data_IF_463622297961
#
_entry.id   IF_463622297961
#
_cell.length_a   1.000
_cell.length_b   1.000
_cell.length_c   1.000
_cell.angle_alpha   90.00
_cell.angle_beta   90.00
_cell.angle_gamma   90.00
#
_symmetry.space_group_name_H-M   'P 1'
#
loop_
_entity.id
_entity.type
_entity.pdbx_description
1 polymer ?
#
# COMPACT_ATOMS: atom_id res chain seq x y z
N UNK A 1 6.01 3.17 -29.94
CA UNK A 1 7.05 2.60 -28.82
C UNK A 1 7.00 1.27 -28.56
N UNK A 2 7.16 0.09 -28.66
CA UNK A 2 7.21 -1.14 -27.79
C UNK A 2 7.29 -0.75 -26.46
N UNK A 3 6.31 -0.99 -25.97
CA UNK A 3 5.88 -1.00 -24.64
C UNK A 3 6.77 -2.62 -23.80
N UNK A 4 7.63 -2.14 -23.14
CA UNK A 4 8.84 -3.31 -23.07
C UNK A 4 8.21 -3.51 -21.83
N UNK A 5 7.09 -4.82 -21.29
CA UNK A 5 6.58 -5.26 -19.78
C UNK A 5 7.94 -4.99 -18.86
N UNK A 6 7.89 -4.71 -17.83
CA UNK A 6 8.38 -4.38 -17.01
C UNK A 6 8.61 -5.72 -15.85
N UNK A 7 9.95 -6.71 -16.24
CA UNK A 7 9.71 -7.99 -15.48
C UNK A 7 10.05 -7.67 -13.93
N UNK A 8 9.33 -6.99 -13.23
CA UNK A 8 9.92 -7.68 -11.99
C UNK A 8 10.30 -8.60 -11.33
N UNK A 9 11.25 -8.58 -10.49
CA UNK A 9 12.12 -9.81 -10.24
C UNK A 9 11.02 -10.58 -9.09
N UNK A 10 10.76 -11.42 -8.67
CA UNK A 10 10.28 -12.08 -7.86
C UNK A 10 10.19 -12.36 -6.29
N UNK A 11 11.21 -10.60 -6.02
CA UNK A 11 11.47 -10.09 -5.43
C UNK A 11 9.98 -9.71 -4.72
N UNK A 12 9.91 -10.03 -3.16
CA UNK A 12 8.78 -10.11 -2.03
C UNK A 12 8.73 -8.46 -2.19
N UNK A 13 7.43 -7.92 -2.83
CA UNK A 13 7.27 -6.33 -2.80
C UNK A 13 6.05 -6.09 -1.51
N UNK A 14 6.48 -4.62 -1.29
CA UNK A 14 4.96 -3.92 -0.74
C UNK A 14 4.64 -3.21 -1.38
N UNK A 15 3.28 -2.76 -0.94
CA UNK A 15 2.39 -2.14 -2.03
C UNK A 15 1.79 -1.04 -1.05
N UNK A 16 1.16 -0.35 -1.46
CA UNK A 16 0.81 0.83 -0.33
C UNK A 16 -0.12 1.42 -1.55
N UNK A 17 -1.38 1.48 -1.43
CA UNK A 17 -2.24 2.24 -2.02
C UNK A 17 -3.29 3.35 -1.31
N UNK A 18 -3.55 4.34 -2.28
CA UNK A 18 -4.06 5.17 -2.37
C UNK A 18 -5.73 5.09 -2.16
N UNK A 19 -6.65 6.22 -1.76
CA UNK A 19 -7.57 6.01 -1.83
C UNK A 19 -8.16 7.84 -1.95
N UNK A 20 -9.86 7.78 -2.19
CA UNK A 20 -10.22 9.28 -2.21
C UNK A 20 -10.07 10.00 -0.49
N UNK A 21 -9.38 11.29 -0.99
CA UNK A 21 -9.46 11.88 0.77
C UNK A 21 -9.85 13.32 0.44
N UNK A 22 -10.09 14.06 1.85
CA UNK A 22 -10.75 15.58 1.68
C UNK A 22 -9.90 16.58 0.70
N UNK A 23 -8.79 16.09 0.07
CA UNK A 23 -7.68 17.16 -0.39
C UNK A 23 -7.53 16.74 -1.97
N UNK A 24 -8.61 15.64 -2.25
CA UNK A 24 -8.34 14.77 -3.38
C UNK A 24 -8.74 13.79 -3.68
N UNK A 25 -8.76 12.85 -5.23
CA UNK A 25 -8.76 11.46 -5.29
C UNK A 25 -7.39 10.90 -4.92
N UNK A 26 -7.48 9.45 -5.58
CA UNK A 26 -6.67 8.29 -5.10
C UNK A 26 -5.84 8.85 -6.12
N UNK A 27 -6.09 9.12 -7.27
CA UNK A 27 -4.87 9.17 -8.36
C UNK A 27 -4.15 10.63 -7.72
N UNK A 28 -4.41 12.16 -7.38
CA UNK A 28 -3.93 13.11 -7.03
C UNK A 28 -3.28 12.73 -5.82
N UNK A 29 -3.21 11.54 -5.07
CA UNK A 29 -3.16 11.60 -3.95
C UNK A 29 -1.82 10.72 -4.17
N UNK A 30 -1.75 9.62 -5.24
CA UNK A 30 -0.65 9.01 -6.10
C UNK A 30 0.59 10.11 -6.49
N UNK A 31 -0.08 10.66 -7.10
CA UNK A 31 0.68 11.88 -7.79
C UNK A 31 1.60 13.08 -6.57
N UNK A 32 0.60 13.29 -5.66
CA UNK A 32 1.43 14.02 -4.20
C UNK A 32 2.65 12.80 -3.60
N UNK A 33 2.24 11.69 -3.72
CA UNK A 33 3.64 10.47 -3.37
C UNK A 33 4.63 11.10 -3.87
N UNK A 34 4.54 10.80 -5.32
CA UNK A 34 5.61 10.94 -5.83
C UNK A 34 6.25 11.75 -6.60
N UNK A 35 5.67 13.13 -6.52
CA UNK A 35 6.17 14.74 -5.97
C UNK A 35 7.18 14.56 -4.94
N UNK A 36 6.41 14.59 -3.73
CA UNK A 36 7.21 14.55 -2.84
C UNK A 36 8.10 13.27 -2.23
N UNK A 37 8.68 12.32 -3.02
CA UNK A 37 9.16 10.85 -2.32
C UNK A 37 8.68 10.52 -1.31
N UNK A 38 7.46 10.85 -0.60
CA UNK A 38 6.87 10.22 0.52
C UNK A 38 5.98 9.70 0.89
N UNK A 39 5.16 8.48 1.50
CA UNK A 39 4.14 8.23 1.88
C UNK A 39 3.93 8.53 3.42
N UNK A 40 3.60 9.31 3.61
CA UNK A 40 2.93 10.19 4.53
C UNK A 40 2.14 9.33 5.22
N UNK A 41 2.58 8.69 6.63
CA UNK A 41 1.55 7.89 7.66
C UNK A 41 -0.01 8.83 8.15
N UNK A 42 -0.81 7.91 8.82
CA UNK A 42 -1.96 8.12 9.33
C UNK A 42 -2.23 7.50 10.62
N UNK A 43 -3.01 7.80 11.19
CA UNK A 43 -4.07 7.09 12.49
C UNK A 43 -4.43 6.51 12.52
N UNK A 44 -5.23 6.18 11.13
CA UNK A 44 -6.79 5.80 10.67
C UNK A 44 -6.25 3.74 10.52
N UNK A 45 -7.40 3.30 11.36
CA UNK A 45 -7.21 1.84 11.73
C UNK A 45 -5.67 1.41 12.63
N UNK A 46 -5.57 2.65 13.37
CA UNK A 46 -4.61 2.31 14.58
C UNK A 46 -5.11 2.01 15.69
N UNK A 47 -5.19 1.34 16.44
CA UNK A 47 -5.84 1.22 17.67
C UNK A 47 -5.25 2.41 18.69
N UNK A 48 -3.96 2.01 18.68
CA UNK A 48 -3.05 3.22 19.32
C UNK A 48 -3.14 4.78 19.24
N UNK A 49 -3.48 5.29 18.02
CA UNK A 49 -3.32 6.27 17.63
C UNK A 49 -1.98 6.73 16.95
N UNK A 50 -0.93 6.24 17.38
CA UNK A 50 0.04 6.57 16.38
C UNK A 50 0.09 6.20 14.93
N UNK A 51 1.01 7.42 14.32
CA UNK A 51 0.56 7.62 12.99
C UNK A 51 1.79 6.09 12.04
N UNK A 52 1.17 5.94 11.44
CA UNK A 52 1.91 5.21 10.24
C UNK A 52 1.36 4.39 8.96
N UNK A 53 2.64 4.43 8.43
CA UNK A 53 1.79 3.94 7.03
C UNK A 53 2.10 2.50 7.10
N UNK A 54 0.17 1.82 6.53
CA UNK A 54 0.17 0.53 5.77
C UNK A 54 0.89 0.20 4.62
N UNK A 55 1.42 -1.14 4.35
CA UNK A 55 1.58 -1.88 3.29
C UNK A 55 0.94 -3.08 3.33
N UNK A 56 0.80 -3.15 1.89
CA UNK A 56 0.64 -5.06 1.94
C UNK A 56 1.82 -5.94 1.62
N UNK A 57 1.58 -6.96 1.75
CA UNK A 57 2.68 -7.92 1.20
C UNK A 57 1.74 -8.97 0.51
N UNK A 58 1.17 -8.50 -0.74
CA UNK A 58 0.27 -9.39 -1.30
C UNK A 58 0.98 -9.78 -2.84
N UNK A 59 1.04 -10.73 -3.28
CA UNK A 59 1.35 -10.53 -4.50
C UNK A 59 0.72 -9.95 -5.54
N UNK A 60 1.30 -9.57 -6.92
CA UNK A 60 0.52 -8.67 -7.41
C UNK A 60 -0.87 -9.26 -8.04
N UNK A 61 -0.79 -10.71 -8.38
CA UNK A 61 -1.15 -11.18 -8.75
C UNK A 61 -3.03 -11.53 -7.92
N UNK A 62 -2.87 -11.30 -6.58
CA UNK A 62 -4.11 -11.24 -5.60
C UNK A 62 -4.59 -9.85 -5.30
N UNK A 63 -3.99 -8.66 -5.94
CA UNK A 63 -4.00 -7.30 -5.86
C UNK A 63 -5.71 -7.31 -6.11
N UNK A 64 -6.18 -8.11 -6.83
CA UNK A 64 -7.80 -7.66 -7.28
C UNK A 64 -8.92 -8.26 -6.51
N UNK A 65 -8.52 -9.33 -5.17
CA UNK A 65 -9.06 -9.46 -4.92
C UNK A 65 -9.34 -8.09 -3.36
N UNK A 66 -8.19 -7.67 -3.20
CA UNK A 66 -7.90 -6.07 -2.10
C UNK A 66 -8.56 -5.27 -3.04
N UNK A 67 -8.74 -4.80 -4.16
CA UNK A 67 -9.09 -3.74 -4.82
C UNK A 67 -10.10 -4.05 -5.80
N UNK A 68 -11.46 -4.20 -4.85
CA UNK A 68 -12.45 -4.69 -5.32
C UNK A 68 -13.48 -3.28 -4.88
N UNK A 69 -14.52 -3.02 -6.06
CA UNK A 69 -15.46 -2.15 -6.08
C UNK A 69 -16.17 -1.38 -4.23
N UNK A 70 -16.25 -3.06 -3.69
CA UNK A 70 -17.07 -2.32 -2.45
C UNK A 70 -16.03 -2.47 -1.34
N UNK A 71 -14.45 -2.18 -1.84
CA UNK A 71 -13.28 -2.07 -1.07
C UNK A 71 -13.13 -0.57 -1.06
N UNK A 72 -13.45 0.34 -2.28
CA UNK A 72 -12.62 1.30 -2.71
C UNK A 72 -12.65 2.61 -1.73
N UNK A 73 -13.37 2.18 -0.70
CA UNK A 73 -13.52 3.44 0.43
C UNK A 73 -11.77 3.26 1.24
N UNK A 74 -11.75 1.97 0.53
CA UNK A 74 -10.50 2.15 1.66
C UNK A 74 -8.90 1.99 1.22
N UNK A 75 -9.43 1.44 -0.31
CA UNK A 75 -8.56 1.08 -0.98
C UNK A 75 -8.56 1.29 -2.43
N UNK A 76 -7.91 2.30 -3.33
CA UNK A 76 -8.31 2.31 -4.78
C UNK A 76 -7.35 2.33 -5.43
N UNK A 77 -7.60 1.75 -6.96
CA UNK A 77 -6.36 1.03 -7.59
C UNK A 77 -5.58 2.21 -8.32
N UNK A 78 -4.51 2.55 -7.13
CA UNK A 78 -3.74 3.40 -7.39
C UNK A 78 -3.00 3.79 -6.07
N UNK A 79 -1.68 3.20 -6.43
CA UNK A 79 -0.37 3.30 -5.54
C UNK A 79 0.97 2.88 -5.85
N UNK A 80 1.90 2.40 -4.57
CA UNK A 80 3.36 2.49 -5.06
C UNK A 80 3.83 1.26 -4.37
N UNK A 81 4.61 0.04 -5.39
CA UNK A 81 5.00 -0.95 -5.18
C UNK A 81 6.71 -0.94 -5.19
N UNK A 82 7.35 -1.48 -4.09
CA UNK A 82 8.95 -1.03 -3.25
C UNK A 82 9.55 -2.42 -2.66
N UNK A 83 10.45 -2.76 -3.16
CA UNK A 83 11.02 -4.10 -2.79
C UNK A 83 11.24 -3.94 -1.03
N UNK A 84 10.65 -5.44 -0.93
CA UNK A 84 10.78 -5.37 0.66
C UNK A 84 11.59 -5.34 1.38
N UNK A 85 12.70 -5.77 0.86
CA UNK A 85 14.13 -5.68 1.64
C UNK A 85 14.36 -4.03 2.00
N UNK A 86 14.02 -3.00 1.67
CA UNK A 86 14.31 -1.80 1.52
C UNK A 86 13.41 -1.16 2.44
N UNK A 87 12.02 -1.62 2.18
CA UNK A 87 11.19 -0.87 3.11
C UNK A 87 11.15 -1.67 4.69
N UNK A 88 11.69 -2.65 4.71
CA UNK A 88 12.30 -3.37 6.07
C UNK A 88 13.74 -2.54 6.43
N UNK A 89 14.46 -2.65 5.59
CA UNK A 89 15.56 -1.70 6.04
C UNK A 89 15.45 0.00 6.53
N UNK A 90 14.24 0.69 6.20
CA UNK A 90 13.70 1.85 6.25
C UNK A 90 12.91 1.62 8.03
N UNK A 91 12.72 0.20 8.17
CA UNK A 91 11.92 0.10 9.96
C UNK A 91 10.68 -0.32 9.57
N UNK A 92 10.20 -1.07 8.46
CA UNK A 92 8.55 -1.41 8.30
C UNK A 92 8.85 -2.92 8.66
N UNK A 93 7.73 -3.39 9.46
CA UNK A 93 7.73 -4.24 10.21
C UNK A 93 6.50 -5.00 10.02
N UNK A 94 6.68 -6.24 10.08
CA UNK A 94 4.91 -7.18 9.25
C UNK A 94 4.11 -6.80 11.00
N UNK A 95 2.92 -6.47 11.01
CA UNK A 95 1.83 -6.77 11.85
C UNK A 95 1.85 -7.94 12.41
N UNK A 96 1.21 -8.21 14.20
CA UNK A 96 1.08 -8.70 14.98
C UNK A 96 -0.56 -9.16 14.78
N UNK A 97 -1.09 -9.60 14.33
CA UNK A 97 -2.41 -10.59 13.91
C UNK A 97 -3.13 -10.82 15.81
N UNK A 98 -3.70 -10.54 16.61
CA UNK A 98 -3.95 -10.48 17.60
C UNK A 98 -5.22 -10.42 18.33
N UNK A 99 -5.81 -10.75 18.96
CA UNK A 99 -6.62 -10.06 20.03
C UNK A 99 -6.56 -8.89 21.10
N UNK A 100 -7.37 -7.67 20.87
CA UNK A 100 -6.49 -6.86 21.35
C UNK A 100 -6.63 -6.69 22.67
N UNK A 101 -7.78 -7.14 23.73
CA UNK A 101 -7.49 -7.51 25.25
C UNK A 101 -6.35 -8.24 25.48
N UNK A 102 -5.93 -9.24 24.68
CA UNK A 102 -4.59 -9.65 24.94
C UNK A 102 -3.30 -9.14 24.46
N UNK A 103 -3.68 -8.59 23.52
CA UNK A 103 -2.02 -7.45 22.96
C UNK A 103 -1.86 -6.55 23.60
N UNK A 104 -2.75 -5.82 24.40
CA UNK A 104 -2.97 -4.54 25.72
C UNK A 104 -1.70 -5.13 26.80
N UNK A 105 -1.89 -6.40 27.50
CA UNK A 105 -1.54 -6.96 28.62
C UNK A 105 -0.17 -7.44 28.02
N UNK A 106 0.48 -8.11 27.11
CA UNK A 106 1.13 -8.95 26.40
C UNK A 106 2.60 -8.50 26.28
N UNK A 107 2.37 -6.98 25.29
CA UNK A 107 3.23 -6.63 24.39
C UNK A 107 3.15 -4.92 25.49
N UNK A 108 4.80 -4.86 24.98
CA UNK A 108 4.96 -3.56 25.00
C UNK A 108 4.46 -2.58 24.56
N UNK A 109 3.65 -1.04 25.26
CA UNK A 109 3.19 -0.14 24.40
C UNK A 109 4.02 0.80 23.35
N UNK A 110 4.85 0.54 23.22
CA UNK A 110 5.89 1.15 22.42
C UNK A 110 5.76 -0.23 21.21
N UNK A 111 5.01 -1.39 21.38
CA UNK A 111 4.79 -2.05 20.11
C UNK A 111 3.32 -2.30 19.70
N UNK A 112 2.94 -1.73 20.21
CA UNK A 112 1.03 -1.64 20.27
C UNK A 112 1.08 -1.12 18.93
N UNK A 113 1.55 -0.43 18.37
CA UNK A 113 1.34 0.41 16.82
C UNK A 113 1.45 -0.57 15.44
N UNK A 114 1.85 -2.16 15.76
CA UNK A 114 2.29 -3.31 14.98
C UNK A 114 0.78 -3.95 15.40
N UNK A 115 -0.14 -3.86 16.05
CA UNK A 115 -0.52 -4.51 16.57
C UNK A 115 -2.14 -4.17 15.35
N UNK A 116 -2.60 -5.15 15.17
CA UNK A 116 -4.19 -5.41 13.78
C UNK A 116 -5.00 -6.46 14.86
N UNK A 117 -6.04 -6.00 15.83
CA UNK A 117 -6.78 -6.88 16.53
C UNK A 117 -7.39 -7.62 15.13
N UNK A 118 -7.77 -9.33 15.75
CA UNK A 118 -8.33 -10.30 15.15
C UNK A 118 -9.60 -10.50 16.39
N UNK A 119 -10.50 -10.76 15.92
CA UNK A 119 -11.75 -11.54 16.99
C UNK A 119 -12.56 -12.45 15.61
N UNK A 120 -12.64 -13.87 15.62
CA UNK A 120 -12.57 -14.78 15.21
C UNK A 120 -14.26 -15.37 16.12
N UNK A 121 -14.35 -15.18 16.97
CA UNK A 121 -15.33 -15.16 17.96
C UNK A 121 -16.80 -13.87 17.53
N UNK A 122 -16.36 -12.88 17.46
CA UNK A 122 -17.64 -11.80 16.99
C UNK A 122 -18.66 -12.28 15.94
N UNK A 123 -19.62 -11.47 15.50
CA UNK A 123 -20.49 -11.78 14.36
C UNK A 123 -20.42 -10.12 13.41
N UNK A 124 -20.36 -10.41 12.57
CA UNK A 124 -19.61 -10.53 11.77
C UNK A 124 -17.93 -10.58 12.48
N UNK A 125 -16.96 -11.94 12.11
CA UNK A 125 -15.71 -11.80 12.31
C UNK A 125 -14.66 -10.78 11.83
N UNK A 126 -14.00 -10.22 12.78
CA UNK A 126 -12.88 -9.20 12.73
C UNK A 126 -11.39 -10.13 12.28
N UNK A 127 -11.60 -10.22 10.72
CA UNK A 127 -10.50 -10.86 10.03
C UNK A 127 -9.57 -9.74 9.19
N UNK A 128 -8.37 -9.72 9.29
CA UNK A 128 -7.78 -8.95 8.20
C UNK A 128 -6.59 -9.22 7.97
N UNK A 129 -5.99 -10.90 7.88
CA UNK A 129 -5.21 -11.76 8.05
C UNK A 129 -4.82 -11.81 6.56
N UNK A 130 -5.67 -11.60 5.26
CA UNK A 130 -5.46 -11.70 4.35
C UNK A 130 -4.23 -10.71 3.58
N UNK A 131 -4.68 -9.06 4.63
CA UNK A 131 -3.96 -7.90 3.82
C UNK A 131 -2.40 -8.25 4.06
N UNK A 132 -2.24 -9.22 5.02
CA UNK A 132 -0.73 -9.69 5.20
C UNK A 132 0.55 -8.55 5.28
N UNK A 133 -0.53 -7.38 6.29
CA UNK A 133 -0.35 -5.94 6.54
C UNK A 133 1.44 -5.65 7.33
N UNK A 134 1.87 -4.81 6.46
CA UNK A 134 3.27 -4.36 6.80
C UNK A 134 2.96 -2.52 7.56
N UNK A 135 3.64 -2.44 8.49
CA UNK A 135 3.62 -1.09 9.42
C UNK A 135 5.48 -0.47 9.57
N UNK A 136 5.17 0.89 9.06
CA UNK A 136 6.12 1.96 9.40
C UNK A 136 5.70 2.63 9.87
N UNK A 137 6.33 3.36 11.32
CA UNK A 137 6.07 4.64 11.85
C UNK A 137 6.43 5.90 11.17
N UNK A 138 5.59 7.11 11.57
CA UNK A 138 5.17 8.58 10.77
C UNK A 138 5.63 8.68 9.38
N UNK A 139 6.26 8.03 8.73
CA UNK A 139 6.50 8.05 6.91
C UNK A 139 7.31 6.68 6.16
N UNK A 140 7.35 6.97 5.10
CA UNK A 140 8.31 6.20 4.05
C UNK A 140 8.41 6.78 3.15
N UNK A 141 10.05 6.86 3.04
CA UNK A 141 10.67 7.85 1.88
C UNK A 141 10.52 6.35 0.87
N UNK A 142 10.54 7.22 -0.41
CA UNK A 142 10.34 6.19 -1.49
C UNK A 142 11.78 6.14 -1.98
N UNK A 143 12.32 4.57 -2.59
CA UNK A 143 13.52 4.48 -3.29
C UNK A 143 13.64 5.27 -4.54
N UNK A 144 14.30 6.67 -4.74
CA UNK A 144 14.55 7.56 -5.75
C UNK A 144 14.00 6.75 -7.11
N UNK A 145 14.70 5.13 -7.87
CA UNK A 145 14.44 4.59 -8.72
C UNK A 145 14.13 2.75 -8.33
N UNK A 146 13.78 3.41 -7.23
CA UNK A 146 13.24 1.28 -7.13
C UNK A 146 11.83 1.55 -6.30
N UNK A 147 10.52 2.32 -6.69
CA UNK A 147 9.55 2.14 -6.73
C UNK A 147 8.67 2.52 -7.80
N UNK A 148 7.66 1.55 -7.99
CA UNK A 148 7.09 1.04 -9.15
C UNK A 148 5.48 1.70 -8.58
N UNK A 149 5.06 2.54 -9.30
CA UNK A 149 3.51 3.36 -9.84
C UNK A 149 2.49 2.14 -10.28
N UNK A 150 1.39 1.92 -9.22
CA UNK A 150 0.66 1.32 -9.73
C UNK A 150 -0.68 2.00 -10.03
N UNK A 151 -1.20 1.80 -11.10
CA UNK A 151 -2.56 2.14 -11.36
C UNK A 151 -3.39 1.64 -12.05
N UNK A 152 -4.98 1.70 -12.16
CA UNK A 152 -5.99 0.89 -12.66
C UNK A 152 -5.74 0.52 -14.05
N UNK A 153 -5.88 1.55 -15.04
CA UNK A 153 -5.51 1.26 -17.11
C UNK A 153 -4.58 2.21 -17.28
N UNK A 154 -4.81 2.04 -18.44
CA UNK A 154 -3.77 2.70 -19.57
C UNK A 154 -3.64 3.94 -19.50
N UNK A 155 -5.08 4.65 -19.15
CA UNK A 155 -5.56 5.82 -19.27
C UNK A 155 -5.03 6.81 -18.01
N UNK A 156 -4.87 6.00 -16.92
CA UNK A 156 -4.28 6.19 -16.12
C UNK A 156 -2.61 6.80 -15.87
N UNK A 157 -1.94 5.58 -16.46
CA UNK A 157 -0.54 6.43 -17.40
C UNK A 157 -0.45 7.08 -17.58
N UNK A 158 -1.28 7.78 -19.17
CA UNK A 158 -0.81 8.70 -19.99
C UNK A 158 -1.02 9.96 -18.77
N UNK A 159 -2.12 9.54 -18.03
CA UNK A 159 -2.70 11.05 -16.72
C UNK A 159 -1.28 11.27 -16.08
N UNK A 160 -0.57 9.96 -15.88
CA UNK A 160 0.22 10.40 -14.73
C UNK A 160 1.55 11.01 -15.53
N UNK A 161 2.29 10.41 -16.62
CA UNK A 161 2.70 11.22 -17.51
C UNK A 161 2.98 12.23 -17.61
N UNK A 162 1.37 13.02 -18.34
CA UNK A 162 1.25 14.20 -18.46
C UNK A 162 1.63 15.31 -16.91
N UNK A 163 1.05 14.74 -16.12
CA UNK A 163 1.20 15.21 -14.84
C UNK A 163 2.44 15.49 -14.35
N UNK A 164 3.87 14.67 -15.15
CA UNK A 164 5.24 15.00 -14.67
C UNK A 164 6.05 15.52 -16.01
N UNK A 165 5.16 15.64 -16.98
CA UNK A 165 6.13 16.58 -18.43
C UNK A 165 6.85 15.44 -18.65
N UNK A 166 6.44 13.99 -18.90
CA UNK A 166 7.09 12.69 -19.57
C UNK A 166 7.71 12.15 -18.43
N UNK A 167 8.25 12.50 -17.38
CA UNK A 167 9.29 11.82 -16.71
C UNK A 167 8.62 11.65 -15.20
N UNK A 168 7.58 11.19 -14.88
CA UNK A 168 7.17 10.59 -13.33
C UNK A 168 8.61 9.64 -12.73
N UNK A 169 8.71 10.48 -11.59
CA UNK A 169 9.64 10.24 -10.38
C UNK A 169 9.62 8.66 -9.92
N UNK A 170 9.67 7.74 -10.72
CA UNK A 170 9.45 6.20 -10.47
C UNK A 170 10.01 5.20 -11.29
N UNK A 171 10.45 4.12 -10.74
CA UNK A 171 10.98 3.04 -11.32
C UNK A 171 10.23 2.67 -13.08
N UNK A 172 8.90 2.91 -12.83
CA UNK A 172 7.68 2.98 -14.09
C UNK A 172 6.48 2.88 -13.49
N UNK A 173 5.57 2.71 -14.32
CA UNK A 173 4.04 2.57 -14.43
C UNK A 173 3.49 1.42 -14.25
N UNK A 174 2.84 0.53 -13.57
CA UNK A 174 2.39 -0.98 -14.09
C UNK A 174 0.42 -0.36 -14.11
N UNK A 175 -0.21 -0.59 -14.90
CA UNK A 175 -1.12 -0.79 -15.44
C UNK A 175 -2.03 -2.09 -14.45
N UNK A 176 -3.18 -2.42 -13.19
CA UNK A 176 -3.28 -3.40 -12.89
C UNK A 176 -4.05 -4.22 -13.61
N UNK A 177 -4.39 -3.69 -14.40
CA UNK A 177 -5.92 -4.32 -15.25
C UNK A 177 -4.95 -5.19 -16.15
N UNK A 178 -3.80 -5.24 -16.15
CA UNK A 178 -3.03 -5.78 -17.48
C UNK A 178 -2.78 -7.00 -16.56
N UNK A 179 -2.30 -7.13 -15.46
CA UNK A 179 -2.07 -8.13 -14.37
C UNK A 179 -3.39 -8.93 -13.91
N UNK A 180 -4.13 -8.81 -14.17
CA UNK A 180 -5.68 -9.22 -13.47
C UNK A 180 -5.80 -10.14 -14.74
N UNK A 181 -5.42 -10.21 -16.08
CA UNK A 181 -5.52 -10.94 -16.79
C UNK A 181 -6.94 -10.47 -17.47
N UNK A 182 -7.22 -10.61 -18.86
CA UNK A 182 -8.25 -10.38 -19.04
C UNK A 182 -9.69 -11.65 -18.63
N UNK A 183 -10.37 -10.52 -17.60
CA UNK A 183 -11.65 -11.77 -17.49
C UNK A 183 -12.58 -12.07 -18.64
#
# INVERSE_FOLDING_TARGET
>A
MARAALQLPSAAMLTHFTRRSASGDAMDNLAAILRTGIIRGSTRMVRTKRVVVCLFDAPLSELNRLLVRNNRRRYEPFGIAMDKRYAFAMGARPVIYMPWPEASKMLDEQELWRVVAIDLGQTPPLDWTFEREWRIAEQLKLPSEGAVALVETWRDVDDLYERFEGAPPCAGIIPLRDLFGSA
#
